data_IF_540801848788
#
_entry.id   IF_540801848788
#
_cell.length_a   1.000
_cell.length_b   1.000
_cell.length_c   1.000
_cell.angle_alpha   90.00
_cell.angle_beta   90.00
_cell.angle_gamma   90.00
#
_symmetry.space_group_name_H-M   'P 1'
#
loop_
_entity.id
_entity.type
_entity.pdbx_description
1 polymer ?
#
# COMPACT_ATOMS: atom_id res chain seq x y z
N UNK A 1 -8.76 7.30 19.31
CA UNK A 1 -7.97 5.70 18.24
C UNK A 1 -8.96 4.56 18.16
N UNK A 2 -8.76 4.18 17.20
CA UNK A 2 -9.42 2.50 16.82
C UNK A 2 -8.74 1.66 17.28
N UNK A 3 -9.90 0.86 17.97
CA UNK A 3 -9.17 -0.67 18.21
C UNK A 3 -9.44 -1.78 17.46
N UNK A 4 -8.44 -2.53 17.22
CA UNK A 4 -8.65 -3.85 16.33
C UNK A 4 -8.10 -5.12 16.81
N UNK A 5 -9.08 -5.52 17.19
CA UNK A 5 -9.02 -6.94 17.83
C UNK A 5 -9.03 -7.98 17.35
N UNK A 6 -7.83 -8.54 16.56
CA UNK A 6 -7.71 -10.10 15.83
C UNK A 6 -7.35 -11.37 16.81
N UNK A 7 -8.23 -12.31 16.76
CA UNK A 7 -8.31 -13.53 17.65
C UNK A 7 -6.94 -14.70 16.87
N UNK A 8 -6.62 -14.83 17.19
CA UNK A 8 -4.91 -15.65 17.60
C UNK A 8 -6.12 -17.22 17.18
N UNK A 9 -6.44 -17.58 18.38
CA UNK A 9 -7.30 -18.72 18.29
C UNK A 9 -8.39 -18.90 17.66
N UNK A 10 -9.35 -18.43 16.97
CA UNK A 10 -9.94 -18.72 15.69
C UNK A 10 -9.53 -17.57 14.48
N UNK A 11 -9.31 -18.90 13.83
CA UNK A 11 -8.82 -18.22 12.50
C UNK A 11 -9.80 -17.23 11.57
N UNK A 12 -8.90 -16.36 11.20
CA UNK A 12 -9.88 -15.29 10.83
C UNK A 12 -10.68 -14.41 11.48
N UNK A 13 -10.77 -14.06 12.43
CA UNK A 13 -11.66 -13.64 13.51
C UNK A 13 -11.35 -12.12 14.16
N UNK A 14 -11.76 -10.88 13.20
CA UNK A 14 -11.46 -9.94 13.64
C UNK A 14 -12.39 -8.76 14.11
N UNK A 15 -12.49 -8.20 15.33
CA UNK A 15 -13.42 -7.07 15.57
C UNK A 15 -12.28 -5.64 15.34
N UNK A 16 -13.58 -4.99 14.14
CA UNK A 16 -12.47 -3.88 14.69
C UNK A 16 -13.97 -3.03 14.91
N UNK A 17 -13.29 -2.11 15.58
CA UNK A 17 -13.96 -1.12 16.24
C UNK A 17 -13.92 0.24 15.05
N UNK A 18 -14.67 1.10 15.10
CA UNK A 18 -15.49 2.18 14.55
C UNK A 18 -15.10 3.15 14.76
N UNK A 19 -13.97 3.43 16.10
CA UNK A 19 -13.72 4.47 16.28
C UNK A 19 -14.61 5.71 16.73
N UNK A 20 -13.83 7.08 17.46
CA UNK A 20 -14.87 8.13 17.60
C UNK A 20 -14.74 8.63 16.91
N UNK A 21 -16.10 9.38 16.92
CA UNK A 21 -16.75 11.00 16.13
C UNK A 21 -15.45 11.70 16.06
N UNK A 22 -15.53 12.31 14.92
CA UNK A 22 -14.03 13.07 14.53
C UNK A 22 -14.68 14.26 14.40
N UNK A 23 -14.82 15.46 15.51
CA UNK A 23 -15.27 16.84 15.13
C UNK A 23 -14.93 17.44 14.05
N UNK A 24 -15.74 18.24 12.88
CA UNK A 24 -15.71 18.99 11.77
C UNK A 24 -14.32 19.88 12.03
N UNK A 25 -14.20 20.41 13.14
CA UNK A 25 -13.08 21.52 13.53
C UNK A 25 -11.99 20.44 13.31
N UNK A 26 -11.38 19.25 13.88
CA UNK A 26 -10.37 18.51 13.64
C UNK A 26 -9.92 18.04 12.15
N UNK A 27 -10.80 17.69 11.67
CA UNK A 27 -11.01 17.64 10.12
C UNK A 27 -10.37 18.86 9.75
N UNK A 28 -11.20 19.89 9.60
CA UNK A 28 -10.72 21.20 9.01
C UNK A 28 -9.26 21.50 9.43
N UNK A 29 -8.32 20.85 10.57
CA UNK A 29 -7.52 20.84 10.63
C UNK A 29 -5.96 20.26 10.40
N UNK A 30 -6.78 18.95 10.00
CA UNK A 30 -6.11 17.89 9.47
C UNK A 30 -6.29 18.41 7.62
N UNK A 31 -6.64 18.87 7.42
CA UNK A 31 -6.99 19.64 5.66
C UNK A 31 -5.90 20.76 5.92
N UNK A 32 -5.83 21.32 6.78
CA UNK A 32 -5.06 23.09 6.60
C UNK A 32 -3.73 22.08 7.03
N UNK A 33 -3.44 21.21 7.74
CA UNK A 33 -1.82 20.82 7.64
C UNK A 33 -1.41 19.95 6.44
N UNK A 34 -2.38 19.07 6.22
CA UNK A 34 -2.21 18.85 4.36
C UNK A 34 -1.76 19.67 3.56
N UNK A 35 -2.45 20.86 3.53
CA UNK A 35 -2.44 21.57 2.69
C UNK A 35 -1.11 22.89 2.42
N UNK A 36 -0.02 22.31 3.40
CA UNK A 36 0.96 22.84 3.46
C UNK A 36 2.18 22.09 2.93
N UNK A 37 1.96 20.38 2.24
CA UNK A 37 2.83 19.69 1.70
C UNK A 37 3.05 20.43 0.36
N UNK A 38 3.96 20.11 -0.36
CA UNK A 38 4.97 20.49 -1.56
C UNK A 38 5.10 19.13 -2.24
N UNK A 39 5.89 20.02 -3.03
CA UNK A 39 6.99 18.99 -4.55
C UNK A 39 8.32 18.38 -2.95
N UNK A 40 8.59 17.44 -2.95
CA UNK A 40 9.54 16.21 -2.18
C UNK A 40 8.86 15.43 -0.84
N UNK A 41 7.47 15.93 -0.44
CA UNK A 41 6.88 15.84 0.32
C UNK A 41 6.23 14.13 -0.23
N UNK A 42 6.23 13.10 0.76
CA UNK A 42 5.40 12.19 0.49
C UNK A 42 3.99 11.66 1.34
N UNK A 43 3.15 11.66 0.36
CA UNK A 43 2.08 11.78 1.81
C UNK A 43 1.11 10.10 1.49
N UNK A 44 0.70 9.27 2.54
CA UNK A 44 0.60 7.70 2.80
C UNK A 44 -0.98 7.96 2.53
N UNK A 45 -2.00 7.37 2.23
CA UNK A 45 -3.57 7.10 2.27
C UNK A 45 -3.58 5.79 2.52
N UNK A 46 -3.70 5.14 3.71
CA UNK A 46 -3.96 4.22 4.06
C UNK A 46 -4.77 3.80 4.60
N UNK A 47 -5.78 2.14 4.96
CA UNK A 47 -6.68 1.34 5.62
C UNK A 47 -8.39 2.72 4.91
N UNK A 48 -9.06 2.45 5.92
CA UNK A 48 -10.13 2.64 5.73
C UNK A 48 -10.23 4.26 6.56
N UNK A 49 -11.77 5.12 5.85
CA UNK A 49 -11.88 6.28 6.48
C UNK A 49 -13.28 6.07 7.48
N UNK A 50 -12.59 6.70 8.64
CA UNK A 50 -14.10 6.81 9.63
C UNK A 50 -15.10 6.76 9.37
N UNK A 51 -16.28 6.11 9.92
CA UNK A 51 -17.63 6.55 9.48
C UNK A 51 -18.34 7.99 9.45
N UNK A 52 -17.19 8.77 10.32
CA UNK A 52 -18.01 10.01 10.93
C UNK A 52 -17.24 11.17 9.76
N UNK A 53 -16.53 10.95 8.74
CA UNK A 53 -15.59 11.41 8.07
C UNK A 53 -16.22 11.21 6.38
N UNK A 54 -16.56 12.20 5.41
CA UNK A 54 -17.01 11.68 4.50
C UNK A 54 -16.18 10.56 3.56
N UNK A 55 -16.94 9.67 2.79
CA UNK A 55 -16.37 8.69 2.05
C UNK A 55 -15.37 9.01 0.95
N UNK A 56 -15.60 10.66 0.53
CA UNK A 56 -14.53 11.11 -0.38
C UNK A 56 -13.43 12.01 0.23
N UNK A 57 -13.14 11.49 1.78
CA UNK A 57 -11.74 12.25 2.14
C UNK A 57 -10.66 12.02 0.80
N UNK A 58 -10.30 10.87 0.97
CA UNK A 58 -9.08 10.67 0.22
C UNK A 58 -9.50 11.76 -1.45
N UNK A 59 -10.21 11.39 -1.71
CA UNK A 59 -10.59 12.24 -3.57
C UNK A 59 -10.22 13.64 -2.64
N UNK A 60 -10.62 14.42 -1.71
CA UNK A 60 -10.78 15.57 -1.85
C UNK A 60 -9.13 15.85 -1.00
N UNK A 61 -8.38 15.05 -0.41
CA UNK A 61 -6.95 15.51 0.05
C UNK A 61 -6.18 15.23 -1.06
N UNK A 62 -6.61 14.26 -2.29
CA UNK A 62 -5.68 14.33 -3.27
C UNK A 62 -5.60 15.47 -4.37
N UNK A 63 -7.49 16.11 -4.50
CA UNK A 63 -7.64 17.21 -5.72
C UNK A 63 -6.83 18.25 -5.09
N UNK A 64 -6.99 18.43 -3.17
CA UNK A 64 -6.34 19.65 -2.97
C UNK A 64 -4.71 19.70 -3.14
N UNK A 65 -4.28 18.58 -3.00
CA UNK A 65 -2.97 18.68 -3.27
C UNK A 65 -2.34 18.34 -4.85
N UNK A 66 -3.02 18.06 -6.16
CA UNK A 66 -2.88 18.37 -7.24
C UNK A 66 -1.89 19.26 -7.52
N UNK A 67 -1.40 18.96 -8.23
CA UNK A 67 -0.05 20.01 -9.05
C UNK A 67 0.75 20.35 -7.77
N UNK A 68 0.98 19.86 -6.68
CA UNK A 68 1.65 20.50 -5.59
C UNK A 68 3.23 19.60 -5.68
N UNK A 69 3.19 18.68 -6.44
CA UNK A 69 4.97 18.10 -6.89
C UNK A 69 4.76 16.91 -5.65
N UNK A 70 3.59 16.53 -4.93
CA UNK A 70 3.51 15.72 -3.49
C UNK A 70 3.66 14.42 -4.08
N UNK A 71 4.27 13.59 -3.88
CA UNK A 71 3.93 11.68 -4.12
C UNK A 71 2.68 11.11 -3.36
N UNK A 72 1.81 10.90 -4.09
CA UNK A 72 0.72 10.22 -2.98
C UNK A 72 0.86 8.71 -2.82
N UNK A 73 0.88 7.99 -2.32
CA UNK A 73 0.49 6.67 -2.09
C UNK A 73 -0.49 5.88 -1.25
N UNK A 74 -1.31 5.62 -2.24
CA UNK A 74 -2.52 4.92 -1.55
C UNK A 74 -2.79 3.34 -1.41
N UNK A 75 -2.79 2.96 -0.15
CA UNK A 75 -3.45 2.03 -0.26
C UNK A 75 -4.69 2.06 0.41
N UNK A 76 -5.49 1.40 -0.01
CA UNK A 76 -7.23 1.66 0.41
C UNK A 76 -7.44 0.51 -0.72
N UNK A 77 -8.86 0.20 -0.10
CA UNK A 77 -9.55 -1.17 -0.98
C UNK A 77 -10.68 -0.61 -1.91
N UNK A 78 -11.34 -1.08 -2.93
CA UNK A 78 -12.90 -1.25 -3.94
C UNK A 78 -12.75 -0.01 -4.51
N UNK A 79 -14.09 0.86 -4.07
CA UNK A 79 -14.40 1.88 -4.48
C UNK A 79 -13.81 3.02 -3.58
N UNK A 80 -13.10 3.00 -2.77
CA UNK A 80 -11.76 4.01 -2.15
C UNK A 80 -10.95 4.57 -3.28
N UNK A 81 -10.47 2.81 -3.52
CA UNK A 81 -8.97 3.27 -4.52
C UNK A 81 -9.80 3.84 -5.67
N UNK A 82 -10.56 3.32 -6.67
CA UNK A 82 -11.15 4.02 -7.43
C UNK A 82 -11.19 5.65 -8.32
N UNK A 83 -11.94 5.79 -6.37
CA UNK A 83 -12.19 7.54 -6.72
C UNK A 83 -11.07 8.34 -6.56
N UNK A 84 -9.84 7.70 -5.96
CA UNK A 84 -8.71 8.32 -6.40
C UNK A 84 -7.76 8.48 -7.32
N UNK A 85 -8.06 7.11 -8.41
CA UNK A 85 -6.89 6.95 -9.69
C UNK A 85 -6.77 8.25 -10.53
N UNK A 86 -8.18 8.87 -10.77
CA UNK A 86 -8.22 10.20 -11.57
C UNK A 86 -7.06 11.25 -11.16
N UNK A 87 -6.85 11.43 -9.83
CA UNK A 87 -5.65 11.66 -9.40
C UNK A 87 -4.02 11.49 -9.35
N UNK A 88 -4.14 10.35 -9.98
CA UNK A 88 -2.96 10.60 -10.33
C UNK A 88 -1.92 9.99 -9.37
N UNK A 89 -2.15 8.99 -8.42
CA UNK A 89 -1.43 8.51 -6.90
C UNK A 89 -0.30 7.91 -7.75
N UNK A 90 0.97 8.36 -7.17
CA UNK A 90 2.51 8.02 -7.47
C UNK A 90 2.67 6.32 -7.11
N UNK A 91 2.13 5.60 -6.26
CA UNK A 91 2.21 4.28 -5.73
C UNK A 91 0.49 3.45 -5.35
N UNK A 92 -0.03 2.79 -5.97
CA UNK A 92 -1.15 2.11 -5.24
C UNK A 92 -1.09 0.18 -5.02
N UNK A 93 -1.32 -0.04 -3.65
CA UNK A 93 -0.97 -1.57 -3.19
C UNK A 93 -1.91 -2.11 -3.41
N UNK A 94 -2.95 -2.61 -4.00
CA UNK A 94 -4.39 -3.72 -3.79
C UNK A 94 -3.12 -5.37 -3.68
N UNK A 95 -3.70 -6.14 -3.28
CA UNK A 95 -3.04 -7.13 -3.09
C UNK A 95 -4.78 -8.25 -4.13
N UNK A 96 -3.62 -8.91 -4.92
CA UNK A 96 -4.20 -10.06 -5.45
C UNK A 96 -5.94 -10.38 -5.69
N UNK A 97 -6.42 -10.22 -4.23
CA UNK A 97 -7.91 -10.48 -3.71
C UNK A 97 -8.60 -9.18 -4.37
N UNK A 98 -7.72 -8.09 -3.70
CA UNK A 98 -8.62 -6.87 -4.17
C UNK A 98 -8.43 -6.41 -5.64
N UNK A 99 -7.17 -6.93 -5.96
CA UNK A 99 -7.36 -6.53 -7.65
C UNK A 99 -8.55 -7.14 -8.52
N UNK A 100 -8.50 -8.85 -8.23
CA UNK A 100 -9.29 -9.52 -8.49
C UNK A 100 -10.81 -9.24 -8.29
N UNK A 101 -11.45 -8.54 -7.49
CA UNK A 101 -12.64 -7.92 -6.93
C UNK A 101 -13.12 -7.01 -7.75
N UNK A 102 -11.84 -5.90 -8.05
CA UNK A 102 -12.04 -4.73 -8.65
C UNK A 102 -13.01 -5.19 -10.24
N UNK A 103 -12.29 -5.72 -10.84
CA UNK A 103 -12.33 -7.14 -11.97
C UNK A 103 -13.05 -7.79 -11.46
N UNK A 104 -14.19 -8.56 -10.93
CA UNK A 104 -14.56 -9.91 -10.69
C UNK A 104 -14.23 -11.12 -11.09
N UNK A 105 -12.78 -11.32 -11.21
CA UNK A 105 -11.64 -12.43 -11.73
C UNK A 105 -10.92 -12.81 -9.91
N UNK A 106 -11.13 -14.00 -10.42
CA UNK A 106 -9.73 -14.93 -9.59
C UNK A 106 -8.45 -14.91 -10.14
N UNK A 107 -7.52 -14.18 -8.89
CA UNK A 107 -6.12 -13.90 -9.32
C UNK A 107 -5.27 -14.62 -8.64
N UNK A 108 -4.76 -15.78 -9.09
CA UNK A 108 -3.59 -16.55 -8.25
C UNK A 108 -1.62 -16.65 -8.23
N UNK A 109 -1.85 -16.44 -9.81
CA UNK A 109 0.05 -16.38 -10.26
C UNK A 109 0.18 -14.87 -10.24
N UNK A 110 1.17 -14.52 -10.62
CA UNK A 110 1.85 -13.21 -11.32
C UNK A 110 1.41 -12.69 -12.36
N UNK A 111 1.74 -13.81 -13.38
CA UNK A 111 1.43 -13.23 -14.56
C UNK A 111 -0.11 -13.04 -14.35
N UNK A 112 -1.04 -13.68 -14.22
CA UNK A 112 -2.72 -13.39 -13.82
C UNK A 112 -2.71 -11.77 -13.57
N UNK A 113 -2.56 -10.98 -12.58
CA UNK A 113 -2.10 -10.00 -12.37
C UNK A 113 -2.21 -8.92 -13.13
N UNK A 114 -0.69 -8.56 -14.02
CA UNK A 114 0.06 -8.37 -14.61
C UNK A 114 -1.24 -7.37 -15.75
N UNK A 115 -1.74 -7.71 -16.18
CA UNK A 115 -2.71 -7.41 -17.63
C UNK A 115 -4.24 -6.48 -16.25
N UNK A 116 -4.14 -6.31 -15.00
CA UNK A 116 -5.19 -6.08 -14.46
C UNK A 116 -4.55 -4.92 -13.56
N UNK A 117 -2.98 -4.55 -13.31
CA UNK A 117 -2.35 -3.98 -12.49
C UNK A 117 -2.22 -2.66 -13.72
N UNK A 118 -2.32 -3.62 -15.12
CA UNK A 118 -1.83 -2.67 -16.32
C UNK A 118 -2.97 -1.65 -16.52
N UNK A 119 -4.35 -2.26 -16.18
CA UNK A 119 -5.69 -1.23 -16.45
C UNK A 119 -5.74 -0.50 -15.21
N UNK A 120 -5.30 -0.75 -13.91
CA UNK A 120 -5.40 0.36 -13.13
C UNK A 120 -4.37 1.74 -13.45
N UNK A 121 -3.44 1.29 -13.84
CA UNK A 121 -2.42 2.22 -14.64
C UNK A 121 -3.24 3.00 -15.44
N UNK A 122 -4.25 2.74 -16.58
CA UNK A 122 -4.56 3.60 -17.57
C UNK A 122 -5.56 4.39 -16.92
N UNK A 123 -6.37 4.06 -15.70
CA UNK A 123 -6.91 4.26 -14.79
C UNK A 123 -6.76 5.75 -14.29
N UNK A 124 -5.58 6.10 -14.51
CA UNK A 124 -4.41 6.53 -13.58
C UNK A 124 -3.15 6.30 -12.99
N UNK A 125 -3.16 5.19 -11.85
CA UNK A 125 -1.90 5.45 -11.27
C UNK A 125 -0.94 5.44 -11.87
N UNK A 126 0.21 5.73 -11.33
CA UNK A 126 1.53 5.60 -11.91
C UNK A 126 2.44 4.37 -11.90
N UNK A 127 2.22 3.81 -10.77
CA UNK A 127 3.05 2.94 -10.09
C UNK A 127 1.98 1.73 -9.27
N UNK A 128 1.94 0.35 -9.63
CA UNK A 128 0.83 -0.34 -9.22
C UNK A 128 1.70 -1.65 -8.63
N UNK A 129 1.91 -1.74 -7.55
CA UNK A 129 2.45 -2.65 -6.53
C UNK A 129 1.19 -4.11 -5.95
N UNK A 130 1.49 -5.12 -6.56
CA UNK A 130 0.35 -6.18 -6.29
C UNK A 130 0.98 -6.90 -5.37
N UNK A 131 0.97 -7.37 -4.12
CA UNK A 131 1.42 -8.22 -3.13
C UNK A 131 0.39 -9.67 -3.22
N UNK A 132 0.88 -10.40 -3.19
CA UNK A 132 0.31 -12.12 -3.36
C UNK A 132 0.85 -12.66 -2.34
N UNK A 133 0.86 -12.50 -1.23
CA UNK A 133 1.52 -12.97 0.21
C UNK A 133 2.51 -14.30 -0.16
N UNK A 134 2.23 -15.69 0.18
CA UNK A 134 3.54 -16.67 -0.55
C UNK A 134 3.38 -16.80 -1.99
N UNK A 135 2.88 -15.82 -2.45
CA UNK A 135 3.31 -16.40 -4.63
C UNK A 135 4.16 -14.84 -4.38
N UNK A 136 4.45 -14.19 -3.22
CA UNK A 136 5.15 -13.01 -4.02
C UNK A 136 4.91 -11.52 -3.92
N UNK A 137 5.21 -10.93 -5.35
CA UNK A 137 4.56 -9.74 -5.26
C UNK A 137 5.01 -9.36 -6.79
N UNK A 138 4.23 -8.16 -7.56
CA UNK A 138 4.42 -8.00 -9.11
C UNK A 138 4.21 -6.15 -8.89
N UNK A 139 5.21 -5.74 -9.59
CA UNK A 139 5.32 -3.97 -10.07
C UNK A 139 4.75 -3.73 -11.22
N UNK A 140 4.13 -3.12 -11.36
CA UNK A 140 3.62 -2.48 -13.12
C UNK A 140 4.29 -0.80 -12.97
N UNK A 141 5.76 -0.21 -12.94
CA UNK A 141 6.58 0.80 -12.65
C UNK A 141 5.41 1.95 -13.75
N UNK A 142 5.76 3.27 -13.73
CA UNK A 142 5.68 4.11 -14.34
C UNK A 142 6.09 4.22 -15.33
N UNK A 143 7.75 3.29 -15.57
CA UNK A 143 8.81 3.28 -16.87
C UNK A 143 7.59 2.33 -17.85
N UNK A 144 6.83 1.92 -17.44
CA UNK A 144 6.32 0.52 -18.31
C UNK A 144 6.95 -0.57 -18.01
N UNK A 145 8.24 -0.79 -17.47
CA UNK A 145 8.28 -2.30 -17.09
C UNK A 145 7.68 -3.02 -15.81
N UNK A 146 7.68 -4.40 -15.74
CA UNK A 146 6.92 -4.97 -15.07
C UNK A 146 8.36 -5.78 -14.14
N UNK A 147 8.27 -5.58 -13.18
CA UNK A 147 8.98 -6.59 -12.20
C UNK A 147 7.64 -7.56 -11.41
N UNK A 148 8.83 -8.64 -11.21
CA UNK A 148 8.20 -10.16 -10.54
C UNK A 148 8.95 -10.66 -9.46
N UNK A 149 8.47 -10.75 -8.33
CA UNK A 149 9.14 -12.04 -7.20
C UNK A 149 8.63 -12.78 -6.43
N UNK A 150 9.70 -13.88 -6.70
CA UNK A 150 8.86 -14.84 -5.22
C UNK A 150 8.55 -14.32 -4.17
N UNK A 151 7.73 -14.91 -2.88
CA UNK A 151 8.06 -14.66 -1.80
C UNK A 151 9.44 -15.46 -1.11
N UNK A 152 10.18 -14.28 -0.10
CA UNK A 152 11.50 -14.31 0.65
C UNK A 152 10.92 -15.57 1.50
N UNK A 153 11.64 -16.70 1.60
CA UNK A 153 11.62 -17.77 2.28
C UNK A 153 12.03 -17.42 3.62
N UNK A 154 11.07 -17.60 4.64
CA UNK A 154 10.83 -17.76 5.88
C UNK A 154 9.21 -18.44 6.65
N UNK A 155 9.53 -18.09 8.21
CA UNK A 155 8.20 -18.72 8.57
C UNK A 155 7.22 -17.51 9.20
N UNK A 156 6.09 -17.26 8.52
CA UNK A 156 4.87 -16.54 8.73
C UNK A 156 4.68 -16.90 10.35
N UNK A 157 4.96 -15.78 10.81
CA UNK A 157 4.74 -15.60 12.47
C UNK A 157 3.70 -14.29 12.48
N UNK A 158 3.62 -13.11 11.72
CA UNK A 158 2.82 -12.30 11.66
C UNK A 158 2.23 -11.36 10.83
N UNK A 159 1.10 -11.53 10.16
CA UNK A 159 0.71 -11.05 9.09
C UNK A 159 0.69 -9.76 9.29
N UNK A 160 0.17 -8.76 10.22
CA UNK A 160 -0.12 -7.83 10.62
C UNK A 160 0.84 -6.76 10.12
N UNK A 161 0.54 -5.65 9.42
CA UNK A 161 1.51 -4.52 8.74
C UNK A 161 2.33 -4.87 8.10
N UNK A 162 2.10 -6.41 7.39
CA UNK A 162 3.34 -6.55 6.56
C UNK A 162 3.26 -5.85 5.29
N UNK A 163 1.82 -5.57 4.53
CA UNK A 163 1.40 -4.82 3.77
C UNK A 163 1.92 -2.90 3.84
N UNK A 164 1.39 -2.60 5.26
CA UNK A 164 2.27 -1.19 5.03
C UNK A 164 3.41 -1.04 5.31
N UNK A 165 4.09 -1.76 5.66
CA UNK A 165 5.78 -2.32 5.56
C UNK A 165 6.23 -2.53 4.30
N UNK A 166 5.64 -2.94 3.27
CA UNK A 166 6.11 -3.44 1.94
C UNK A 166 5.86 -1.86 1.68
N UNK A 167 4.63 -1.63 1.69
CA UNK A 167 4.51 0.20 0.99
C UNK A 167 5.35 1.42 1.58
N UNK A 168 5.49 0.89 2.56
CA UNK A 168 6.69 1.69 3.17
C UNK A 168 8.37 1.77 2.64
N UNK A 169 8.73 0.60 2.98
CA UNK A 169 9.84 0.17 1.94
C UNK A 169 9.60 0.19 0.79
N UNK A 170 8.98 0.25 0.04
CA UNK A 170 9.51 0.79 -1.40
C UNK A 170 9.64 2.17 -1.45
N UNK A 171 8.42 3.15 -1.29
CA UNK A 171 9.02 4.56 -0.86
C UNK A 171 10.87 4.49 -0.49
N UNK A 172 10.87 3.82 0.69
CA UNK A 172 12.26 4.43 1.55
C UNK A 172 13.50 3.94 0.25
N UNK A 173 13.00 2.76 -0.56
CA UNK A 173 14.25 2.03 -1.85
C UNK A 173 13.57 3.33 -2.53
N UNK A 174 12.51 3.73 -2.89
CA UNK A 174 12.58 4.85 -4.27
C UNK A 174 13.21 6.22 -3.97
N UNK A 175 13.31 6.69 -2.68
CA UNK A 175 13.87 7.73 -2.19
C UNK A 175 14.94 7.78 -2.07
N UNK A 176 15.35 6.95 -1.74
CA UNK A 176 16.92 6.14 -1.67
C UNK A 176 17.81 5.84 -3.16
N UNK A 177 17.15 6.08 -4.45
CA UNK A 177 17.96 5.62 -5.35
C UNK A 177 16.98 6.12 -7.21
N UNK A 178 15.53 6.52 -6.70
CA UNK A 178 15.26 6.60 -7.81
C UNK A 178 14.89 5.22 -8.73
N UNK A 179 15.48 3.97 -8.07
CA UNK A 179 15.08 2.99 -8.86
C UNK A 179 14.16 1.98 -8.23
N UNK A 180 13.10 2.03 -9.27
CA UNK A 180 12.26 0.74 -9.31
C UNK A 180 12.30 -0.86 -8.72
N UNK A 181 13.28 -0.89 -9.37
CA UNK A 181 13.75 -2.58 -9.13
C UNK A 181 14.00 -2.53 -7.58
N UNK A 182 15.08 -1.58 -7.18
CA UNK A 182 15.46 -1.49 -5.57
C UNK A 182 14.47 -1.44 -4.91
N UNK A 183 13.36 -0.14 -5.53
CA UNK A 183 12.07 -0.04 -4.61
C UNK A 183 11.19 -1.18 -4.46
N UNK A 184 11.02 -2.02 -5.28
CA UNK A 184 10.37 -3.55 -5.80
C UNK A 184 10.90 -4.23 -4.28
N UNK A 185 12.19 -4.41 -4.45
CA UNK A 185 13.33 -5.29 -3.63
C UNK A 185 13.17 -4.97 -1.87
N UNK A 186 13.45 -3.63 -1.86
CA UNK A 186 13.32 -3.05 -0.93
C UNK A 186 11.71 -3.48 -0.04
N UNK A 187 10.41 -3.19 -0.98
CA UNK A 187 9.39 -3.23 -0.54
C UNK A 187 8.87 -4.82 -0.06
N UNK A 188 9.44 -5.52 -0.80
CA UNK A 188 9.21 -7.01 -0.56
C UNK A 188 9.62 -7.78 0.83
N UNK A 189 11.08 -7.42 0.73
CA UNK A 189 11.87 -7.71 2.10
C UNK A 189 11.25 -6.93 3.55
N UNK A 190 11.05 -5.55 3.43
CA UNK A 190 10.08 -5.02 4.49
C UNK A 190 8.67 -5.44 4.56
N UNK A 191 8.13 -6.03 3.61
CA UNK A 191 6.52 -6.74 4.18
C UNK A 191 7.11 -8.18 4.70
N UNK A 192 7.98 -8.61 4.11
CA UNK A 192 8.48 -9.89 4.15
C UNK A 192 8.90 -10.16 5.60
N UNK A 193 10.20 -9.57 5.84
CA UNK A 193 10.56 -9.18 7.25
C UNK A 193 9.69 -8.95 8.60
N UNK A 194 8.55 -8.05 8.00
CA UNK A 194 7.35 -7.94 8.99
C UNK A 194 6.83 -8.98 9.45
N UNK A 195 6.32 -9.73 8.26
CA UNK A 195 5.72 -11.30 8.18
C UNK A 195 6.21 -12.32 8.79
N UNK A 196 7.56 -12.10 9.09
CA UNK A 196 8.21 -13.19 9.85
C UNK A 196 8.67 -12.53 11.66
N UNK A 197 8.14 -11.54 11.49
CA UNK A 197 8.58 -11.64 13.14
C UNK A 197 7.57 -10.74 14.11
N UNK A 198 7.77 -11.13 15.01
CA UNK A 198 6.36 -11.09 15.84
C UNK A 198 5.77 -9.25 16.41
N UNK A 199 6.85 -8.57 15.13
CA UNK A 199 6.21 -6.61 15.20
C UNK A 199 6.72 -6.31 14.53
N UNK A 200 6.58 -5.16 14.24
CA UNK A 200 7.46 -4.48 12.51
C UNK A 200 8.66 -5.22 12.67
N UNK A 201 9.28 -5.25 11.23
CA UNK A 201 10.70 -6.00 11.55
C UNK A 201 11.90 -4.52 11.73
N UNK A 202 12.37 -5.08 12.67
CA UNK A 202 13.73 -3.81 12.79
C UNK A 202 14.56 -3.76 11.43
N UNK A 203 15.41 -2.60 10.91
CA UNK A 203 16.56 -2.63 9.63
C UNK A 203 17.09 -3.81 9.35
N UNK A 204 17.38 -4.76 10.57
CA UNK A 204 18.61 -5.40 10.63
C UNK A 204 17.54 -6.92 9.61
N UNK A 205 16.57 -6.81 9.90
CA UNK A 205 15.70 -8.03 9.51
C UNK A 205 15.18 -7.46 8.17
N UNK A 206 14.89 -6.51 7.70
CA UNK A 206 14.88 -6.17 6.09
C UNK A 206 15.67 -6.42 5.50
N UNK A 207 17.16 -5.66 6.14
CA UNK A 207 18.38 -5.94 5.37
C UNK A 207 18.59 -7.58 5.11
N UNK A 208 19.02 -8.60 5.72
CA UNK A 208 18.54 -9.78 5.74
C UNK A 208 17.70 -10.34 4.55
N UNK A 209 16.69 -10.44 4.67
CA UNK A 209 15.60 -10.19 3.66
C UNK A 209 15.85 -9.89 2.32
N UNK A 210 16.36 -8.39 2.17
CA UNK A 210 16.85 -8.19 1.21
C UNK A 210 17.82 -8.81 0.42
N UNK A 211 18.98 -9.04 0.70
CA UNK A 211 19.97 -10.18 0.38
C UNK A 211 19.30 -11.73 0.21
N UNK A 212 18.30 -12.14 0.53
CA UNK A 212 17.78 -13.42 -0.07
C UNK A 212 17.36 -13.13 -1.37
N UNK A 213 16.84 -11.87 -1.99
CA UNK A 213 16.04 -11.28 -2.98
C UNK A 213 17.25 -10.65 -3.78
N UNK A 214 18.07 -10.14 -3.85
CA UNK A 214 18.42 -9.88 -4.65
C UNK A 214 20.08 -11.05 -5.11
N UNK A 215 20.42 -11.87 -4.43
CA UNK A 215 21.28 -12.72 -4.74
C UNK A 215 20.55 -13.62 -5.57
#
# INVERSE_FOLDING_TARGET
SRINVKLKSIDGTEINGQGPEIPEKKVKELMKQLSALGEGDVLFLAGSIPSSMADDAYQKIMEMLDGKGVRIVVDATRDLLMKVLPYHPFLIKPNNHELGEIFGVELKTRESVVPYAKQLQKKGAQNVLVSMAGEGAVLVAASGEVFEAPAPKGKLINGVGAGDSMVAGFMAGYMEKEDYLHAFHMGIAAGSASAFSENLATREEIASVYEQITK
#
